data_IF_640987962990
#
_entry.id   IF_640987962990
#
_cell.length_a   1.000
_cell.length_b   1.000
_cell.length_c   1.000
_cell.angle_alpha   90.00
_cell.angle_beta   90.00
_cell.angle_gamma   90.00
#
_symmetry.space_group_name_H-M   'P 1'
#
loop_
_entity.id
_entity.type
_entity.pdbx_description
1 polymer ?
#
# COMPACT_ATOMS: atom_id res chain seq x y z
N UNK A 1 20.29 4.05 -8.66
CA UNK A 1 19.55 3.76 -7.17
C UNK A 1 18.74 5.17 -6.41
N UNK A 2 19.43 6.40 -6.20
CA UNK A 2 18.85 7.01 -5.92
C UNK A 2 17.64 8.32 -6.56
N UNK A 3 18.53 8.20 -7.30
CA UNK A 3 17.38 9.24 -8.35
C UNK A 3 15.67 7.81 -8.94
N UNK A 4 15.89 6.77 -8.93
CA UNK A 4 14.88 5.98 -9.23
C UNK A 4 13.57 5.45 -8.00
N UNK A 5 14.19 5.69 -6.71
CA UNK A 5 13.75 5.59 -5.67
C UNK A 5 12.96 7.00 -5.31
N UNK A 6 13.54 8.27 -5.50
CA UNK A 6 12.71 9.23 -5.90
C UNK A 6 11.57 9.58 -7.32
N UNK A 7 11.86 9.23 -8.33
CA UNK A 7 10.83 8.85 -9.21
C UNK A 7 9.57 7.86 -8.62
N UNK A 8 9.89 6.67 -8.34
CA UNK A 8 8.64 6.34 -7.96
C UNK A 8 7.81 6.38 -6.24
N UNK A 9 8.55 7.33 -5.43
CA UNK A 9 8.05 8.07 -4.44
C UNK A 9 7.13 9.22 -4.88
N UNK A 10 7.60 9.63 -6.51
CA UNK A 10 6.88 10.82 -6.92
C UNK A 10 5.28 10.04 -7.71
N UNK A 11 5.72 9.12 -8.32
CA UNK A 11 5.00 8.10 -8.97
C UNK A 11 3.53 7.87 -8.07
N UNK A 12 3.96 6.98 -6.74
CA UNK A 12 2.98 6.57 -5.36
C UNK A 12 2.82 8.20 -5.05
N UNK A 13 3.19 8.90 -4.74
CA UNK A 13 2.55 10.62 -4.38
C UNK A 13 1.07 10.91 -5.15
N UNK A 14 1.71 10.89 -6.40
CA UNK A 14 0.61 11.33 -7.44
C UNK A 14 -0.53 10.76 -8.00
N UNK A 15 -0.18 8.93 -7.81
CA UNK A 15 -1.61 7.86 -6.89
C UNK A 15 -2.19 8.22 -6.23
N UNK A 16 -1.37 8.47 -5.06
CA UNK A 16 -2.44 8.48 -3.61
C UNK A 16 -3.10 9.96 -3.74
N UNK A 17 -2.68 11.02 -4.28
CA UNK A 17 -3.27 12.59 -4.97
C UNK A 17 -4.27 12.11 -5.56
N UNK A 18 -4.25 11.34 -6.92
CA UNK A 18 -5.03 11.36 -7.59
C UNK A 18 -6.81 10.74 -6.64
N UNK A 19 -6.15 9.23 -6.29
CA UNK A 19 -7.57 8.93 -4.94
C UNK A 19 -7.95 9.84 -4.62
N UNK A 20 -7.36 10.47 -3.60
CA UNK A 20 -7.42 11.70 -2.66
C UNK A 20 -8.73 12.87 -2.96
N UNK A 21 -8.04 13.12 -4.40
CA UNK A 21 -9.27 13.73 -5.14
C UNK A 21 -10.14 13.01 -5.98
N UNK A 22 -10.61 11.55 -5.81
CA UNK A 22 -11.42 11.53 -6.72
C UNK A 22 -13.18 11.91 -5.74
N UNK A 23 -13.40 12.54 -5.75
CA UNK A 23 -14.43 13.49 -5.16
C UNK A 23 -16.01 11.91 -4.53
N UNK A 24 -15.81 11.37 -6.07
CA UNK A 24 -17.37 10.68 -6.38
C UNK A 24 -16.84 9.06 -5.81
N UNK A 25 -15.86 8.71 -6.03
CA UNK A 25 -15.64 7.74 -4.78
C UNK A 25 -15.54 7.79 -3.32
N UNK A 26 -15.14 8.84 -2.78
CA UNK A 26 -15.20 8.83 -1.59
C UNK A 26 -16.47 8.88 -0.91
N UNK A 27 -17.13 9.36 -1.66
CA UNK A 27 -18.63 9.61 -1.72
C UNK A 27 -19.47 7.86 -1.19
N UNK A 28 -19.41 7.46 -2.41
CA UNK A 28 -19.72 6.18 -2.90
C UNK A 28 -19.19 5.05 -1.77
N UNK A 29 -17.67 4.73 -1.63
CA UNK A 29 -17.12 4.22 -1.04
C UNK A 29 -16.06 4.59 -0.01
N UNK A 30 -16.39 5.28 1.39
CA UNK A 30 -15.68 5.64 2.33
C UNK A 30 -14.21 5.35 2.85
N UNK A 31 -14.87 3.57 3.17
CA UNK A 31 -14.00 2.81 3.77
C UNK A 31 -12.74 2.18 2.84
N UNK A 32 -13.02 1.88 1.63
CA UNK A 32 -11.94 2.25 0.56
C UNK A 32 -11.29 2.91 0.29
N UNK A 33 -11.62 4.41 0.71
CA UNK A 33 -11.04 5.64 0.02
C UNK A 33 -9.70 5.62 1.60
N UNK A 34 -10.36 5.30 3.18
CA UNK A 34 -9.46 5.35 4.01
C UNK A 34 -8.63 4.39 3.69
N UNK A 35 -8.91 3.23 3.20
CA UNK A 35 -7.79 1.88 3.04
C UNK A 35 -6.91 2.45 2.13
N UNK A 36 -7.08 2.98 0.75
CA UNK A 36 -6.23 3.34 0.31
C UNK A 36 -5.32 4.56 0.57
N UNK A 37 -5.61 5.23 1.36
CA UNK A 37 -5.02 6.45 2.07
C UNK A 37 -3.84 5.58 3.01
N UNK A 38 -4.42 4.62 3.66
CA UNK A 38 -3.40 4.51 4.69
C UNK A 38 -2.58 3.52 3.79
N UNK A 39 -2.76 2.35 3.02
CA UNK A 39 -2.29 1.56 2.13
C UNK A 39 -1.03 2.71 1.46
N UNK A 40 -1.59 3.64 0.59
CA UNK A 40 -0.57 4.77 -0.25
C UNK A 40 0.27 5.22 1.11
N UNK A 41 -0.08 5.65 1.98
CA UNK A 41 1.16 6.62 3.08
C UNK A 41 1.98 5.06 3.75
N UNK A 42 1.97 4.36 3.80
CA UNK A 42 2.43 3.16 4.11
C UNK A 42 3.70 2.39 2.76
N UNK A 43 3.23 2.39 1.73
CA UNK A 43 3.65 2.20 0.95
C UNK A 43 5.14 3.55 0.09
N UNK A 44 4.78 4.88 0.61
CA UNK A 44 5.31 5.98 0.23
C UNK A 44 6.70 6.31 1.42
N UNK A 45 6.06 5.52 2.73
CA UNK A 45 6.92 4.94 3.94
C UNK A 45 7.90 4.50 3.52
N UNK A 46 7.81 3.11 3.13
CA UNK A 46 8.06 1.91 2.05
C UNK A 46 9.31 1.89 1.42
N UNK A 47 9.14 3.25 0.20
CA UNK A 47 9.94 3.05 -0.54
C UNK A 47 11.22 4.45 -0.12
N UNK A 48 10.78 5.50 0.82
CA UNK A 48 11.63 6.19 1.55
C UNK A 48 12.13 5.62 2.39
N UNK A 49 11.92 4.83 3.22
CA UNK A 49 12.86 4.06 4.44
C UNK A 49 13.17 2.44 4.01
N UNK A 50 13.23 2.36 2.85
CA UNK A 50 13.35 0.87 2.78
C UNK A 50 14.79 0.28 3.24
N UNK A 51 15.89 0.89 3.33
CA UNK A 51 16.98 0.70 4.13
C UNK A 51 17.47 0.90 5.42
N UNK A 52 16.35 1.77 6.32
CA UNK A 52 16.21 1.64 7.72
C UNK A 52 14.49 0.16 8.35
N UNK A 53 14.42 0.04 7.65
CA UNK A 53 13.14 -1.03 7.90
C UNK A 53 13.32 -1.45 8.55
N UNK A 54 12.92 -2.10 9.82
CA UNK A 54 12.94 -2.72 10.48
C UNK A 54 12.28 -4.24 9.87
N UNK A 55 12.47 -5.12 10.76
CA UNK A 55 11.51 -6.43 10.03
C UNK A 55 9.87 -5.96 11.45
N UNK A 56 10.45 -5.58 12.18
CA UNK A 56 9.35 -5.61 13.17
C UNK A 56 8.27 -4.51 12.64
N UNK A 57 8.85 -3.09 11.72
CA UNK A 57 7.86 -2.41 10.89
C UNK A 57 7.00 -2.78 9.90
N UNK A 58 7.99 -3.67 9.26
CA UNK A 58 7.33 -4.70 7.73
C UNK A 58 6.07 -5.77 8.19
N UNK A 59 6.85 -6.56 9.53
CA UNK A 59 5.82 -7.09 9.69
C UNK A 59 4.29 -6.69 10.18
N UNK A 60 4.56 -5.70 11.02
CA UNK A 60 3.41 -4.83 11.81
C UNK A 60 2.65 -4.10 10.32
N UNK A 61 3.03 -3.37 9.81
CA UNK A 61 2.72 -2.92 8.36
C UNK A 61 2.13 -3.98 7.61
N UNK A 62 2.80 -4.88 7.24
CA UNK A 62 2.13 -6.27 6.42
C UNK A 62 0.77 -6.48 7.29
N UNK A 63 0.26 -6.93 8.29
CA UNK A 63 -0.63 -7.26 9.11
C UNK A 63 -1.32 -6.15 8.98
N UNK A 64 -1.35 -5.02 9.23
CA UNK A 64 -2.17 -3.46 9.54
C UNK A 64 -2.58 -3.46 7.93
N UNK A 65 -2.38 -3.60 7.05
CA UNK A 65 -2.69 -2.75 5.71
C UNK A 65 -3.41 -4.73 5.17
N UNK A 66 -3.27 -5.29 5.51
CA UNK A 66 -3.49 -6.98 5.29
C UNK A 66 -4.74 -7.09 5.73
N UNK A 67 -4.94 -6.78 7.01
CA UNK A 67 -6.58 -6.87 7.68
C UNK A 67 -7.49 -5.29 7.12
N UNK A 68 -6.89 -4.94 7.13
CA UNK A 68 -7.77 -3.33 6.43
C UNK A 68 -8.49 -3.82 5.16
N UNK A 69 -7.34 -4.31 3.95
CA UNK A 69 -7.53 -4.75 2.60
C UNK A 69 -8.39 -5.82 2.93
N UNK A 70 -8.30 -7.07 3.36
CA UNK A 70 -9.21 -8.20 3.77
C UNK A 70 -11.30 -7.98 4.33
N UNK A 71 -10.96 -6.57 5.07
CA UNK A 71 -12.23 -6.15 5.67
C UNK A 71 -12.98 -5.64 4.21
N UNK A 72 -12.39 -5.08 3.60
CA UNK A 72 -13.17 -4.12 2.47
C UNK A 72 -14.06 -4.69 1.89
N UNK A 73 -14.48 -5.49 1.66
CA UNK A 73 -15.41 -6.67 0.34
C UNK A 73 -16.58 -7.08 1.75
N UNK A 74 -16.23 -7.27 2.97
CA UNK A 74 -16.99 -6.72 3.95
C UNK A 74 -17.79 -5.88 4.42
N UNK A 75 -17.28 -4.78 4.20
CA UNK A 75 -18.03 -3.33 4.29
C UNK A 75 -18.55 -2.65 3.54
N UNK A 76 -18.28 -2.99 2.33
CA UNK A 76 -18.23 -1.87 1.02
C UNK A 76 -19.01 -2.85 -0.21
N UNK A 77 -18.95 -4.57 -0.04
CA UNK A 77 -19.27 -5.43 -0.71
C UNK A 77 -18.43 -6.31 -1.75
N UNK A 78 -19.06 -7.47 -1.87
CA UNK A 78 -18.15 -8.54 -2.55
C UNK A 78 -17.67 -7.78 -3.81
N UNK A 79 -18.60 -6.79 -4.13
CA UNK A 79 -17.89 -6.05 -5.79
C UNK A 79 -16.22 -5.77 -5.76
N UNK A 80 -15.79 -5.07 -4.20
CA UNK A 80 -14.71 -4.91 -4.06
C UNK A 80 -13.26 -6.12 -4.06
N UNK A 81 -13.81 -7.03 -4.03
CA UNK A 81 -12.76 -8.24 -3.89
C UNK A 81 -11.78 -8.41 -5.18
N UNK A 82 -11.86 -7.78 -6.02
CA UNK A 82 -10.92 -7.45 -7.06
C UNK A 82 -9.23 -6.50 -6.13
N UNK A 83 -10.30 -5.83 -6.02
CA UNK A 83 -9.67 -4.37 -5.03
C UNK A 83 -8.34 -5.11 -4.28
N UNK A 84 -9.23 -6.01 -3.38
CA UNK A 84 -8.45 -6.70 -2.32
C UNK A 84 -7.53 -7.84 -2.63
N UNK A 85 -7.65 -8.32 -3.45
CA UNK A 85 -7.02 -8.92 -4.60
C UNK A 85 -5.46 -8.47 -4.87
N UNK A 86 -6.12 -7.39 -5.51
CA UNK A 86 -4.67 -6.30 -6.00
C UNK A 86 -3.82 -5.79 -5.07
N UNK A 87 -4.36 -5.26 -4.08
CA UNK A 87 -3.88 -4.55 -2.62
C UNK A 87 -3.23 -5.90 -1.72
N UNK A 88 -3.23 -6.77 -1.51
CA UNK A 88 -2.72 -8.08 -1.49
C UNK A 88 -1.32 -8.44 -1.96
N UNK A 89 -1.82 -8.51 -3.55
CA UNK A 89 -0.52 -8.86 -4.17
C UNK A 89 0.41 -7.79 -4.57
N UNK A 90 0.07 -6.76 -4.33
CA UNK A 90 1.37 -5.71 -3.98
C UNK A 90 1.84 -5.60 -2.60
N UNK A 91 1.25 -6.16 -1.13
CA UNK A 91 1.94 -5.88 -0.12
C UNK A 91 2.86 -7.69 -0.49
N UNK A 92 2.15 -8.62 -1.30
CA UNK A 92 2.99 -9.94 -1.46
C UNK A 92 4.15 -9.44 -2.12
N UNK A 93 4.32 -8.55 -3.17
CA UNK A 93 5.52 -7.85 -4.23
C UNK A 93 6.33 -7.76 -2.99
N UNK A 94 6.15 -6.11 -2.29
CA UNK A 94 6.93 -5.92 -1.14
C UNK A 94 7.58 -6.95 -0.19
N UNK A 95 7.16 -7.54 0.38
CA UNK A 95 7.60 -8.68 1.29
C UNK A 95 8.38 -9.34 0.34
N UNK A 96 8.21 -9.88 -0.52
CA UNK A 96 9.30 -10.68 -1.59
C UNK A 96 10.74 -9.78 -2.05
N UNK A 97 10.06 -8.63 -2.24
CA UNK A 97 11.42 -7.21 -3.00
C UNK A 97 12.56 -7.08 -1.55
N UNK A 98 11.78 -7.02 -0.21
CA UNK A 98 12.69 -6.58 1.34
C UNK A 98 13.21 -8.39 1.04
N UNK A 99 13.02 -9.63 1.06
CA UNK A 99 13.55 -10.46 1.23
C UNK A 99 14.68 -10.59 0.31
N UNK A 100 14.29 -10.25 -1.10
CA UNK A 100 15.30 -10.44 -2.00
C UNK A 100 16.92 -9.69 -1.26
N UNK A 101 16.78 -8.17 -1.13
CA UNK A 101 17.45 -6.98 -0.83
C UNK A 101 18.30 -7.37 0.22
N UNK A 102 17.30 -8.18 1.61
CA UNK A 102 18.08 -8.59 2.22
C UNK A 102 19.29 -9.91 2.31
N UNK A 103 18.52 -10.58 1.21
CA UNK A 103 19.80 -11.90 0.82
C UNK A 103 21.02 -11.34 -0.03
N UNK A 104 21.08 -10.48 -0.77
CA UNK A 104 22.15 -9.57 -1.04
C UNK A 104 22.95 -8.89 -0.65
N UNK A 105 22.80 -8.79 0.88
CA UNK A 105 23.42 -7.90 1.60
C UNK A 105 24.25 -8.50 2.49
#
# INVERSE_FOLDING_TARGET
>A
MEKEKWIMVAITMGLVLYLAFSFELSHQYPYLMTVLIIFSFSLISFFAFMREISRSWLLKGFIVNGVLAMLLPFFEGMGLLWVTMLMLAILSLILCAVYLLKQTN
#
